data_IF_093238274068
#
_entry.id   IF_093238274068
#
_cell.length_a   1.000
_cell.length_b   1.000
_cell.length_c   1.000
_cell.angle_alpha   90.00
_cell.angle_beta   90.00
_cell.angle_gamma   90.00
#
_symmetry.space_group_name_H-M   'P 1'
#
loop_
_entity.id
_entity.type
_entity.pdbx_description
1 polymer ?
#
# COMPACT_ATOMS: atom_id res chain seq x y z
N UNK A 1 -24.88 -24.97 7.55
CA UNK A 1 -23.50 -24.83 7.91
C UNK A 1 -23.12 -23.05 7.23
N UNK A 2 -23.00 -22.30 8.21
CA UNK A 2 -22.18 -21.33 7.79
C UNK A 2 -20.91 -20.99 7.66
N UNK A 3 -19.98 -21.22 6.46
CA UNK A 3 -18.51 -21.37 6.07
C UNK A 3 -17.84 -20.30 6.94
N UNK A 4 -17.09 -19.98 8.06
CA UNK A 4 -16.54 -19.38 8.56
C UNK A 4 -15.54 -18.63 7.86
N UNK A 5 -15.61 -17.58 7.74
CA UNK A 5 -14.55 -16.63 7.29
C UNK A 5 -13.45 -16.80 7.04
N UNK A 6 -13.42 -17.29 5.59
CA UNK A 6 -12.43 -17.47 5.00
C UNK A 6 -12.71 -16.06 3.99
N UNK A 7 -11.77 -14.74 4.26
CA UNK A 7 -11.81 -14.00 3.20
C UNK A 7 -11.02 -14.23 1.46
N UNK A 8 -11.76 -14.55 0.88
CA UNK A 8 -11.81 -14.79 -0.75
C UNK A 8 -10.87 -13.34 -0.74
N UNK A 9 -9.27 -13.65 -1.38
CA UNK A 9 -8.38 -12.86 -1.62
C UNK A 9 -8.36 -12.56 -3.15
N UNK A 10 -9.20 -12.14 -3.75
CA UNK A 10 -9.54 -11.94 -4.96
C UNK A 10 -8.28 -11.06 -5.61
N UNK A 11 -8.18 -11.01 -7.39
CA UNK A 11 -7.05 -10.61 -7.54
C UNK A 11 -7.73 -8.77 -7.66
N UNK A 12 -8.94 -8.61 -7.50
CA UNK A 12 -9.58 -7.57 -7.64
C UNK A 12 -9.85 -6.86 -6.28
N UNK A 13 -9.95 -7.44 -5.48
CA UNK A 13 -9.62 -7.06 -4.04
C UNK A 13 -8.04 -6.93 -3.51
N UNK A 14 -7.36 -7.17 -4.16
CA UNK A 14 -5.73 -6.59 -3.73
C UNK A 14 -5.34 -5.80 -4.94
N UNK A 15 -6.04 -5.23 -5.85
CA UNK A 15 -5.80 -4.17 -6.81
C UNK A 15 -6.59 -2.90 -6.40
N UNK A 16 -7.88 -3.23 -5.80
CA UNK A 16 -8.32 -2.12 -5.19
C UNK A 16 -7.58 -1.96 -3.93
N UNK A 17 -7.07 -2.52 -3.06
CA UNK A 17 -6.69 -2.11 -1.74
C UNK A 17 -5.33 -1.50 -2.43
N UNK A 18 -4.00 -1.62 -3.07
CA UNK A 18 -3.34 -1.36 -4.34
C UNK A 18 -3.72 0.46 -4.01
N UNK A 19 -5.04 0.77 -5.14
CA UNK A 19 -4.97 1.83 -5.52
C UNK A 19 -5.63 2.70 -4.00
N UNK A 20 -6.28 2.14 -3.40
CA UNK A 20 -6.70 2.53 -1.75
C UNK A 20 -4.60 3.05 -0.82
N UNK A 21 -4.25 2.18 -0.83
CA UNK A 21 -2.83 2.53 -0.63
C UNK A 21 -2.02 3.61 -1.36
N UNK A 22 -2.14 3.65 -2.65
CA UNK A 22 -1.26 4.45 -3.31
C UNK A 22 -2.10 6.39 -3.06
N UNK A 23 -3.82 6.15 -2.64
CA UNK A 23 -4.40 7.28 -2.48
C UNK A 23 -3.60 7.73 -0.92
N UNK A 24 -3.92 6.94 -0.19
CA UNK A 24 -3.52 7.30 1.50
C UNK A 24 -1.86 7.37 0.89
N UNK A 25 -1.20 7.23 0.50
CA UNK A 25 0.55 7.33 0.32
C UNK A 25 0.16 9.08 -0.45
N UNK A 26 -0.31 9.36 -1.33
CA UNK A 26 -0.34 10.78 -1.90
C UNK A 26 -1.06 11.61 -0.87
N UNK A 27 -2.18 11.64 0.17
CA UNK A 27 -2.48 11.94 1.28
C UNK A 27 -1.13 12.29 2.35
N UNK A 28 -0.68 11.06 2.81
CA UNK A 28 0.28 11.09 3.40
C UNK A 28 1.69 12.42 2.71
N UNK A 29 2.04 12.31 1.26
CA UNK A 29 2.64 13.00 1.08
C UNK A 29 2.87 14.15 1.00
N UNK A 30 1.56 14.64 1.03
CA UNK A 30 1.36 16.09 0.85
C UNK A 30 1.04 16.78 2.22
N UNK A 31 0.67 15.69 3.50
CA UNK A 31 0.82 16.30 4.52
C UNK A 31 2.35 16.49 5.46
N UNK A 32 2.86 15.76 4.74
CA UNK A 32 4.98 15.86 5.01
C UNK A 32 5.30 17.05 4.73
N UNK A 33 4.97 17.08 3.17
CA UNK A 33 4.92 18.41 2.34
C UNK A 33 4.69 19.56 3.45
N UNK A 34 3.69 20.11 3.53
CA UNK A 34 2.84 20.92 4.42
C UNK A 34 3.54 21.30 5.86
N UNK A 35 3.84 20.11 6.58
CA UNK A 35 4.44 20.33 7.96
C UNK A 35 5.70 20.41 7.37
N UNK A 36 6.73 20.18 6.68
CA UNK A 36 8.03 20.64 6.52
C UNK A 36 7.55 21.74 6.01
N UNK A 37 6.44 22.56 5.11
CA UNK A 37 6.87 24.01 5.12
C UNK A 37 5.97 24.73 6.24
N UNK A 38 5.30 24.70 6.81
CA UNK A 38 5.08 25.01 7.88
C UNK A 38 6.40 24.84 8.96
N UNK A 39 6.83 24.29 8.89
CA UNK A 39 8.36 23.85 10.04
C UNK A 39 9.37 24.90 9.72
N UNK A 40 9.99 24.97 8.23
CA UNK A 40 10.51 26.47 7.75
C UNK A 40 9.55 28.00 8.12
N UNK A 41 8.70 27.67 7.64
CA UNK A 41 7.99 29.30 8.22
C UNK A 41 7.98 30.05 9.89
N UNK A 42 7.36 28.44 10.53
CA UNK A 42 7.89 28.60 12.15
C UNK A 42 8.93 29.04 12.43
N UNK A 43 10.24 28.26 11.86
CA UNK A 43 11.53 28.51 12.83
C UNK A 43 11.93 30.19 11.71
N UNK A 44 11.29 30.60 11.11
CA UNK A 44 11.91 31.73 10.72
C UNK A 44 11.48 32.64 11.76
N UNK A 45 9.74 32.65 11.58
CA UNK A 45 8.99 33.83 12.06
C UNK A 45 9.05 33.47 13.77
N UNK A 46 9.56 32.61 14.10
CA UNK A 46 9.36 32.70 16.04
C UNK A 46 10.79 32.16 16.29
N UNK A 47 11.87 32.85 17.20
CA UNK A 47 12.91 32.43 17.63
C UNK A 47 12.15 31.37 19.10
N UNK A 48 11.71 30.06 18.66
CA UNK A 48 11.44 29.17 19.87
C UNK A 48 12.76 29.13 20.26
N UNK A 49 13.14 29.49 21.57
CA UNK A 49 14.55 29.93 22.77
C UNK A 49 13.80 29.17 23.88
N UNK A 50 14.69 28.13 24.32
CA UNK A 50 14.53 27.40 25.36
C UNK A 50 13.56 25.82 25.11
N UNK A 51 13.66 25.03 26.02
CA UNK A 51 13.04 24.22 26.42
C UNK A 51 12.21 23.16 25.39
N UNK A 52 11.15 24.17 25.72
CA UNK A 52 9.71 24.05 24.55
C UNK A 52 10.04 23.83 22.88
N UNK A 53 10.95 24.84 22.76
CA UNK A 53 10.94 24.93 21.28
C UNK A 53 12.26 23.54 20.59
N UNK A 54 13.23 23.44 21.51
CA UNK A 54 14.11 21.87 21.06
C UNK A 54 13.04 20.84 21.36
N UNK A 55 12.52 20.49 22.26
CA UNK A 55 11.25 19.59 22.28
C UNK A 55 10.33 18.86 20.94
N UNK A 56 9.64 20.69 20.82
CA UNK A 56 8.94 21.04 19.27
C UNK A 56 9.36 20.29 18.15
N UNK A 57 10.73 20.79 17.69
CA UNK A 57 11.46 20.37 17.21
C UNK A 57 11.89 19.33 16.72
N UNK A 58 12.18 18.91 18.28
CA UNK A 58 12.89 17.05 18.12
C UNK A 58 11.48 15.88 17.86
N UNK A 59 10.42 16.56 18.03
CA UNK A 59 8.87 15.78 17.85
C UNK A 59 9.13 16.11 16.06
N UNK A 60 9.09 17.37 15.70
CA UNK A 60 8.91 17.35 14.50
C UNK A 60 9.63 16.79 13.40
N UNK A 61 11.10 16.35 13.77
CA UNK A 61 11.84 15.55 13.09
C UNK A 61 11.45 13.90 13.04
N UNK A 62 10.65 13.70 14.35
CA UNK A 62 10.47 12.43 14.54
C UNK A 62 8.78 11.84 13.77
N UNK A 63 8.05 13.11 13.62
CA UNK A 63 6.88 12.84 12.82
C UNK A 63 7.26 12.98 11.38
N UNK A 64 8.38 13.52 10.86
CA UNK A 64 8.90 13.80 9.49
C UNK A 64 9.70 12.25 9.10
N UNK A 65 10.43 11.83 9.98
CA UNK A 65 10.96 10.33 10.08
C UNK A 65 10.02 9.22 9.68
N UNK A 66 9.16 9.37 10.82
CA UNK A 66 7.83 8.02 10.44
C UNK A 66 6.78 8.16 9.16
N UNK A 67 6.78 9.39 9.11
CA UNK A 67 5.85 9.38 7.72
C UNK A 67 7.30 8.78 6.65
N UNK A 68 7.76 9.36 6.36
CA UNK A 68 9.07 8.83 5.06
C UNK A 68 9.20 7.24 5.32
N UNK A 69 8.79 6.35 6.96
CA UNK A 69 8.94 5.36 6.98
C UNK A 69 7.56 4.34 6.28
N UNK A 70 6.69 5.13 6.58
CA UNK A 70 5.01 4.85 6.31
C UNK A 70 4.85 5.08 4.72
N UNK A 71 5.48 5.98 4.05
CA UNK A 71 5.28 5.87 2.56
C UNK A 71 6.14 4.93 1.88
N UNK A 72 7.21 4.33 2.35
CA UNK A 72 8.28 3.62 2.00
C UNK A 72 7.96 2.16 1.72
N UNK A 73 7.24 1.95 3.36
CA UNK A 73 6.11 1.04 3.49
C UNK A 73 5.11 0.23 2.84
N UNK A 74 4.29 1.59 2.32
CA UNK A 74 3.14 1.50 1.59
C UNK A 74 3.12 1.09 0.02
N UNK A 75 4.43 2.33 -0.20
CA UNK A 75 5.12 1.35 -1.57
C UNK A 75 5.32 0.06 -1.96
N UNK A 76 5.86 -0.14 -0.68
CA UNK A 76 6.34 -1.59 -1.13
C UNK A 76 5.15 -2.34 -1.41
N UNK A 77 4.19 -2.25 0.05
CA UNK A 77 2.82 -3.30 0.10
C UNK A 77 2.36 -3.23 -1.12
N UNK A 78 1.64 -1.83 -1.88
CA UNK A 78 1.01 -1.65 -3.20
C UNK A 78 1.51 -2.25 -4.21
N UNK A 79 3.45 -2.39 -4.46
CA UNK A 79 3.50 -3.34 -5.28
C UNK A 79 3.65 -4.75 -5.16
N UNK A 80 3.45 -4.93 -3.97
CA UNK A 80 3.94 -6.69 -3.59
C UNK A 80 2.44 -7.14 -3.91
N UNK A 81 1.04 -6.01 -3.83
CA UNK A 81 -0.56 -6.31 -4.12
C UNK A 81 -0.42 -6.60 -5.53
N UNK A 82 0.25 -5.96 -6.38
CA UNK A 82 0.02 -5.52 -7.84
C UNK A 82 0.48 -6.79 -8.44
N UNK A 83 1.64 -7.23 -7.71
CA UNK A 83 1.97 -8.47 -8.44
C UNK A 83 1.52 -9.65 -7.94
N UNK A 84 0.88 -9.66 -6.80
CA UNK A 84 0.24 -11.11 -6.38
C UNK A 84 -0.74 -11.38 -7.05
N UNK A 85 -1.91 -10.03 -7.52
CA UNK A 85 -2.71 -9.66 -8.00
C UNK A 85 -2.62 -10.35 -9.49
N UNK A 86 -1.38 -10.18 -10.12
CA UNK A 86 -0.52 -10.51 -11.53
C UNK A 86 -0.51 -11.64 -11.69
N UNK A 87 -0.12 -12.35 -10.54
CA UNK A 87 0.33 -13.99 -10.53
C UNK A 87 -1.21 -14.51 -10.56
N UNK A 88 -2.16 -13.86 -9.62
CA UNK A 88 -3.36 -15.12 -9.32
C UNK A 88 -4.14 -14.98 -10.57
N UNK A 89 -4.14 -14.04 -11.33
CA UNK A 89 -4.75 -13.73 -12.79
C UNK A 89 -4.11 -14.67 -13.99
N UNK A 90 -2.70 -15.02 -13.39
CA UNK A 90 -2.32 -16.03 -14.25
C UNK A 90 -2.22 -17.49 -14.15
N UNK A 91 -2.41 -17.91 -12.64
CA UNK A 91 -2.51 -18.98 -12.31
C UNK A 91 -4.40 -19.43 -12.44
N UNK A 92 -5.46 -18.46 -12.27
CA UNK A 92 -6.51 -18.70 -13.03
C UNK A 92 -6.57 -18.90 -14.67
N UNK A 93 -5.97 -18.09 -15.25
CA UNK A 93 -5.83 -18.71 -16.54
C UNK A 93 -5.19 -20.31 -16.93
N UNK A 94 -4.18 -20.51 -16.35
CA UNK A 94 -3.88 -21.86 -16.67
C UNK A 94 -4.29 -22.77 -15.64
N UNK A 95 -5.06 -22.70 -14.65
CA UNK A 95 -5.95 -23.40 -14.69
C UNK A 95 -7.20 -23.79 -15.55
N UNK A 96 -7.78 -22.68 -15.91
CA UNK A 96 -8.54 -23.02 -17.16
C UNK A 96 -8.34 -23.69 -18.30
N UNK A 97 -6.73 -23.40 -18.84
CA UNK A 97 -6.21 -24.14 -20.08
C UNK A 97 -6.50 -25.67 -19.65
N UNK A 98 -5.84 -25.68 -18.20
CA UNK A 98 -5.68 -27.38 -18.10
C UNK A 98 -7.20 -28.25 -17.78
N UNK A 99 -8.12 -27.55 -17.53
CA UNK A 99 -9.28 -28.07 -17.66
C UNK A 99 -9.94 -28.37 -18.79
N UNK A 100 -9.60 -27.36 -19.44
CA UNK A 100 -10.18 -27.20 -21.08
C UNK A 100 -9.36 -28.59 -21.58
N UNK A 101 -8.18 -28.84 -21.74
CA UNK A 101 -7.05 -29.68 -22.28
C UNK A 101 -7.55 -31.15 -21.44
N UNK A 102 -7.63 -31.34 -20.34
CA UNK A 102 -8.48 -32.55 -19.58
C UNK A 102 -9.82 -33.18 -20.26
N UNK A 103 -10.38 -31.81 -20.37
CA UNK A 103 -11.99 -32.54 -21.41
C UNK A 103 -11.99 -32.94 -23.02
N UNK A 104 -10.75 -31.60 -23.47
CA UNK A 104 -10.53 -32.08 -24.93
C UNK A 104 -9.95 -33.34 -25.24
N UNK A 105 -8.69 -34.31 -23.99
CA UNK A 105 -8.12 -34.91 -23.68
C UNK A 105 -8.99 -36.14 -23.46
N UNK A 106 -10.21 -36.39 -22.87
CA UNK A 106 -11.18 -37.08 -22.85
C UNK A 106 -11.99 -37.45 -23.98
N UNK A 107 -12.19 -36.15 -25.43
CA UNK A 107 -13.05 -36.74 -26.44
C UNK A 107 -12.82 -37.23 -27.59
N UNK A 108 -11.22 -37.14 -27.38
CA UNK A 108 -10.47 -38.14 -28.58
C UNK A 108 -10.39 -39.97 -28.02
N UNK A 109 -10.61 -40.03 -26.77
CA UNK A 109 -10.44 -41.36 -26.46
C UNK A 109 -11.81 -42.11 -26.14
N UNK A 110 -12.77 -42.24 -27.34
CA UNK A 110 -14.30 -42.54 -27.63
C UNK A 110 -13.82 -42.49 -29.53
#
# INVERSE_FOLDING_TARGET
MSDSGTTVVSPELMRTSQQHIESALQTATAIANEYLSSHEDIVNVVSWSGKAGTTSLATAGQIEHDLQQIIAGGQRLAHGLGRASLLMEQHEDDAAHGIAGLFDSGNQAL
#
